data_IF_987102324443
#
_entry.id   IF_987102324443
#
_cell.length_a   1.000
_cell.length_b   1.000
_cell.length_c   1.000
_cell.angle_alpha   90.00
_cell.angle_beta   90.00
_cell.angle_gamma   90.00
#
_symmetry.space_group_name_H-M   'P 1'
#
loop_
_entity.id
_entity.type
_entity.pdbx_description
1 polymer ?
#
# COMPACT_ATOMS: atom_id res chain seq x y z
N UNK A 1 18.46 -12.88 23.94
CA UNK A 1 18.82 -11.64 23.65
C UNK A 1 18.56 -11.53 21.74
N UNK A 2 17.83 -10.83 21.22
CA UNK A 2 17.66 -11.02 20.02
C UNK A 2 18.87 -9.77 19.16
N UNK A 3 19.48 -10.24 17.99
CA UNK A 3 20.25 -9.90 17.29
C UNK A 3 20.29 -8.43 16.94
N UNK A 4 21.34 -7.26 17.44
CA UNK A 4 21.42 -5.95 16.63
C UNK A 4 22.44 -6.09 16.37
N UNK A 5 22.04 -6.31 14.82
CA UNK A 5 22.63 -6.22 13.62
C UNK A 5 22.64 -5.10 12.63
N UNK A 6 21.46 -4.32 13.48
CA UNK A 6 21.00 -2.64 12.66
C UNK A 6 21.28 -2.01 13.97
N UNK A 7 22.36 -1.47 14.36
CA UNK A 7 22.53 -0.13 15.07
C UNK A 7 22.81 0.92 14.07
N UNK A 8 22.05 1.56 12.80
CA UNK A 8 22.17 2.26 11.88
C UNK A 8 21.15 3.34 12.85
N UNK A 9 20.86 4.76 12.87
CA UNK A 9 19.55 4.98 13.60
C UNK A 9 18.55 4.72 12.48
N UNK A 10 16.94 4.17 13.16
CA UNK A 10 16.23 3.68 12.44
C UNK A 10 15.45 5.03 11.90
N UNK A 11 15.23 5.13 10.64
CA UNK A 11 14.84 6.07 9.78
C UNK A 11 12.99 5.75 10.35
N UNK A 12 12.61 5.07 10.92
CA UNK A 12 11.22 4.87 11.05
C UNK A 12 10.57 6.02 11.92
N UNK A 13 11.11 6.72 12.28
CA UNK A 13 10.67 7.62 12.49
C UNK A 13 9.82 8.96 11.56
N UNK A 14 10.92 9.15 10.30
CA UNK A 14 10.46 9.82 9.40
C UNK A 14 9.53 9.30 8.42
N UNK A 15 9.61 7.67 8.37
CA UNK A 15 8.34 6.96 7.65
C UNK A 15 7.57 7.36 8.35
N UNK A 16 7.44 7.06 10.14
CA UNK A 16 5.75 7.28 10.12
C UNK A 16 5.13 8.64 10.24
N UNK A 17 6.26 9.84 10.43
CA UNK A 17 5.64 11.31 10.34
C UNK A 17 5.25 11.41 8.72
N UNK A 18 5.97 11.06 7.63
CA UNK A 18 5.79 11.16 6.10
C UNK A 18 4.15 10.03 6.25
N UNK A 19 4.06 9.13 6.58
CA UNK A 19 2.88 8.10 6.54
C UNK A 19 1.21 9.26 7.00
N UNK A 20 1.93 9.53 8.34
CA UNK A 20 0.80 10.43 9.22
C UNK A 20 0.79 11.30 8.44
N UNK A 21 1.53 12.50 7.68
CA UNK A 21 0.87 13.71 7.54
C UNK A 21 0.51 12.94 6.30
N UNK A 22 1.02 11.79 4.96
CA UNK A 22 0.17 11.75 4.01
C UNK A 22 -1.53 11.21 4.38
N UNK A 23 -1.70 10.67 5.26
CA UNK A 23 -3.11 10.15 5.61
C UNK A 23 -3.97 10.95 6.13
N UNK A 24 -2.85 12.34 6.82
CA UNK A 24 -3.56 13.38 6.87
C UNK A 24 -4.29 14.20 5.40
N UNK A 25 -3.43 14.30 4.66
CA UNK A 25 -3.94 15.02 3.77
C UNK A 25 -5.04 14.35 3.26
N UNK A 26 -5.23 13.12 2.94
CA UNK A 26 -6.07 11.86 2.35
C UNK A 26 -7.62 12.10 3.28
N UNK A 27 -7.58 12.29 4.64
CA UNK A 27 -8.84 13.07 5.29
C UNK A 27 -9.43 14.31 4.91
N UNK A 28 -8.24 15.15 5.45
CA UNK A 28 -8.71 16.65 5.45
C UNK A 28 -8.73 17.43 4.47
N UNK A 29 -7.91 16.90 3.33
CA UNK A 29 -8.23 17.66 1.77
C UNK A 29 -8.39 16.73 1.26
N UNK A 30 -8.17 15.63 0.55
CA UNK A 30 -9.02 14.36 -0.89
C UNK A 30 -9.79 14.46 -0.64
N UNK A 31 -10.29 13.28 0.60
CA UNK A 31 -12.12 13.19 0.76
C UNK A 31 -12.50 14.31 0.86
N UNK A 32 -12.37 15.37 1.04
CA UNK A 32 -13.55 16.44 1.18
C UNK A 32 -13.68 17.39 0.07
N UNK A 33 -12.47 17.50 -1.02
CA UNK A 33 -12.76 18.02 -2.18
C UNK A 33 -13.45 17.08 -3.04
N UNK A 34 -13.22 15.43 -3.09
CA UNK A 34 -13.62 14.61 -3.96
C UNK A 34 -15.53 14.63 -3.87
N UNK A 35 -15.85 14.93 -2.36
CA UNK A 35 -17.27 14.79 -1.89
C UNK A 35 -18.05 16.04 -1.98
N UNK A 36 -17.05 17.34 -2.45
CA UNK A 36 -17.73 18.85 -2.42
C UNK A 36 -17.65 18.47 -4.28
N UNK A 37 -17.18 17.99 -4.85
CA UNK A 37 -17.28 18.17 -6.66
C UNK A 37 -18.09 16.88 -6.73
N UNK A 38 -18.37 15.82 -6.15
CA UNK A 38 -19.61 14.78 -6.54
C UNK A 38 -20.88 15.33 -6.00
N UNK A 39 -21.08 16.36 -5.22
CA UNK A 39 -22.04 17.09 -5.32
C UNK A 39 -22.72 18.05 -6.39
N UNK A 40 -23.89 18.07 -6.36
CA UNK A 40 -24.68 18.68 -7.66
C UNK A 40 -24.47 19.95 -7.82
N UNK A 41 -23.77 20.91 -7.31
CA UNK A 41 -23.11 22.34 -7.45
C UNK A 41 -21.82 22.21 -8.44
N UNK A 42 -20.87 20.95 -8.31
CA UNK A 42 -19.58 21.67 -9.36
C UNK A 42 -19.63 21.75 -10.29
N UNK A 43 -19.03 21.80 -11.66
CA UNK A 43 -19.32 21.92 -12.58
C UNK A 43 -18.14 20.63 -13.26
N UNK A 44 -17.82 20.20 -14.40
CA UNK A 44 -17.44 18.93 -15.13
C UNK A 44 -15.97 18.94 -14.75
N UNK A 45 -15.53 20.45 -14.84
CA UNK A 45 -13.81 21.01 -14.92
C UNK A 45 -13.61 20.86 -13.88
N UNK A 46 -14.38 20.99 -12.96
CA UNK A 46 -13.49 21.11 -11.24
C UNK A 46 -13.25 19.56 -10.67
N UNK A 47 -14.28 18.82 -11.15
CA UNK A 47 -14.73 17.23 -10.75
C UNK A 47 -13.24 16.58 -11.46
N UNK A 48 -13.10 17.12 -13.08
CA UNK A 48 -11.93 16.59 -13.17
C UNK A 48 -10.73 16.77 -12.83
N UNK A 49 -10.45 17.91 -12.46
CA UNK A 49 -9.08 19.01 -12.11
C UNK A 49 -8.68 17.94 -11.03
N UNK A 50 -9.90 17.89 -10.14
CA UNK A 50 -10.08 17.26 -8.48
C UNK A 50 -9.69 15.68 -8.62
N UNK A 51 -9.88 14.77 -9.33
CA UNK A 51 -10.10 13.59 -9.97
C UNK A 51 -8.44 13.76 -10.09
N UNK A 52 -7.83 14.57 -11.16
CA UNK A 52 -6.12 14.39 -11.27
C UNK A 52 -5.79 14.65 -10.24
N UNK A 53 -5.99 15.93 -9.19
CA UNK A 53 -5.08 16.14 -7.93
C UNK A 53 -5.12 15.44 -6.92
N UNK A 54 -5.80 14.33 -6.91
CA UNK A 54 -6.25 13.18 -6.08
C UNK A 54 -5.57 11.56 -6.73
N UNK A 55 -5.62 11.91 -8.01
CA UNK A 55 -4.92 10.63 -8.35
C UNK A 55 -3.53 11.06 -8.28
N UNK A 56 -2.87 12.27 -8.76
CA UNK A 56 -0.98 12.72 -8.50
C UNK A 56 -1.00 12.30 -7.08
N UNK A 57 -2.07 12.67 -5.91
CA UNK A 57 -1.35 12.54 -4.24
C UNK A 57 -1.22 11.14 -4.08
N UNK A 58 -1.48 10.12 -4.67
CA UNK A 58 -2.02 8.76 -4.69
C UNK A 58 -0.25 8.13 -5.61
N UNK A 59 -0.19 8.69 -6.34
CA UNK A 59 0.82 8.44 -7.48
C UNK A 59 2.38 9.03 -6.86
N UNK A 60 2.16 10.30 -6.43
CA UNK A 60 3.25 10.85 -5.60
C UNK A 60 3.89 10.27 -4.22
N UNK A 61 2.51 9.50 -3.58
CA UNK A 61 3.18 8.62 -2.74
C UNK A 61 4.08 7.35 -2.98
N UNK A 62 3.60 6.44 -3.74
CA UNK A 62 4.20 5.59 -4.35
C UNK A 62 5.61 5.96 -4.92
N UNK A 63 6.19 7.54 -5.38
CA UNK A 63 6.96 7.42 -6.08
C UNK A 63 7.71 8.27 -5.45
N UNK A 64 7.48 8.23 -4.17
CA UNK A 64 8.13 9.03 -2.65
C UNK A 64 8.98 7.92 -2.50
N UNK A 65 8.14 6.91 -2.02
CA UNK A 65 8.60 5.51 -1.34
C UNK A 65 10.02 5.18 -2.07
N UNK A 66 9.83 5.26 -3.37
CA UNK A 66 10.38 4.49 -4.49
C UNK A 66 11.88 5.09 -4.70
N UNK A 67 12.17 6.37 -4.18
CA UNK A 67 13.10 7.74 -4.12
C UNK A 67 13.71 7.69 -2.59
N UNK A 68 13.30 7.10 -1.72
CA UNK A 68 13.55 6.47 -0.23
C UNK A 68 13.81 5.21 -0.36
N UNK A 69 14.07 4.25 -1.45
CA UNK A 69 14.16 2.74 -1.09
C UNK A 69 15.62 2.94 -1.40
N UNK A 70 16.37 1.92 -0.16
CA UNK A 70 17.88 2.06 -0.88
C UNK A 70 18.18 1.04 0.35
N UNK A 71 19.43 0.46 -0.12
CA UNK A 71 19.74 -1.32 0.45
C UNK A 71 19.56 -1.00 2.67
N UNK A 72 19.40 0.14 2.97
CA UNK A 72 19.52 0.71 4.48
C UNK A 72 18.71 0.76 4.61
N UNK A 73 17.21 1.41 3.98
CA UNK A 73 15.79 1.40 4.04
C UNK A 73 14.54 0.19 3.76
N UNK A 74 15.35 -0.62 2.70
CA UNK A 74 14.23 -1.38 2.20
C UNK A 74 13.82 -2.38 3.56
N UNK A 75 14.24 -2.73 4.38
CA UNK A 75 13.32 -3.53 5.82
C UNK A 75 12.80 -2.83 6.19
N UNK A 76 12.74 -1.59 6.25
CA UNK A 76 11.61 -0.86 7.01
C UNK A 76 10.89 -0.66 6.09
N UNK A 77 10.64 -0.61 4.95
CA UNK A 77 9.82 -0.40 3.75
C UNK A 77 8.98 -1.33 3.33
N UNK A 78 9.85 -2.63 3.55
CA UNK A 78 8.77 -3.80 3.22
C UNK A 78 7.85 -4.67 4.69
N UNK A 79 8.98 -3.58 5.89
CA UNK A 79 7.72 -4.22 7.27
C UNK A 79 7.63 -2.81 8.01
N UNK A 80 6.57 -2.61 7.64
CA UNK A 80 6.35 -0.82 8.07
C UNK A 80 6.00 -0.90 9.28
N UNK A 81 6.72 -0.66 10.61
CA UNK A 81 6.27 -0.57 11.28
C UNK A 81 5.26 0.47 12.23
N UNK A 82 4.61 1.53 11.28
CA UNK A 82 4.08 2.15 11.39
C UNK A 82 2.26 2.08 10.87
N UNK A 83 2.61 0.27 10.20
CA UNK A 83 1.05 0.08 9.84
C UNK A 83 0.62 -0.63 11.19
N UNK A 84 -0.55 -0.13 10.86
CA UNK A 84 -1.76 -1.02 12.50
C UNK A 84 -1.98 -2.56 11.67
N UNK A 85 -2.19 -3.33 13.01
CA UNK A 85 -2.20 -4.58 12.92
C UNK A 85 -3.23 -5.12 11.94
N UNK A 86 -5.02 -4.56 12.04
CA UNK A 86 -6.07 -5.05 11.04
C UNK A 86 -5.30 -4.34 9.64
N UNK A 87 -4.23 -3.27 9.00
CA UNK A 87 -3.65 -2.98 7.66
C UNK A 87 -3.03 -4.40 7.31
N UNK A 88 -2.06 -4.88 8.10
CA UNK A 88 -1.15 -6.20 7.62
C UNK A 88 -1.70 -7.02 6.55
N UNK A 89 -2.89 -7.56 7.14
CA UNK A 89 -3.07 -8.97 6.10
C UNK A 89 -3.37 -8.41 5.33
N UNK A 90 -3.35 -6.98 5.11
CA UNK A 90 -3.64 -6.34 3.56
C UNK A 90 -2.34 -6.15 2.78
N UNK A 91 -1.46 -6.14 3.39
CA UNK A 91 -0.15 -5.64 2.53
C UNK A 91 0.61 -6.72 1.91
N UNK A 92 1.13 -6.21 0.34
CA UNK A 92 1.94 -7.03 -0.14
C UNK A 92 3.41 -6.33 -0.34
N UNK A 93 4.49 -6.86 -0.25
CA UNK A 93 6.04 -5.97 -0.08
C UNK A 93 5.49 -4.40 0.13
N UNK A 94 5.58 -4.54 1.10
CA UNK A 94 5.28 -3.17 2.07
C UNK A 94 3.90 -2.58 2.39
N UNK A 95 3.06 -2.26 1.14
CA UNK A 95 2.13 -1.64 0.79
C UNK A 95 0.87 -2.45 0.49
N UNK A 96 -0.37 -2.16 0.22
CA UNK A 96 -1.66 -2.68 -0.07
C UNK A 96 -1.57 -3.47 -1.36
N UNK A 97 -2.15 -4.59 -1.16
CA UNK A 97 -2.14 -5.37 -2.39
C UNK A 97 -3.09 -4.95 -3.39
N UNK A 98 -2.45 -5.23 -4.60
CA UNK A 98 -2.83 -4.22 -6.11
C UNK A 98 -4.43 -5.44 -6.26
N UNK A 99 -4.80 -6.42 -6.00
CA UNK A 99 -6.28 -6.82 -6.34
C UNK A 99 -7.55 -5.99 -5.31
N UNK A 100 -6.59 -5.35 -4.89
CA UNK A 100 -7.48 -4.60 -3.45
C UNK A 100 -8.34 -3.73 -3.76
N UNK A 101 -7.21 -3.20 -5.35
CA UNK A 101 -8.02 -2.10 -6.16
C UNK A 101 -9.23 -2.39 -6.66
N UNK A 102 -8.77 -3.57 -7.77
CA UNK A 102 -10.12 -4.00 -8.78
C UNK A 102 -10.76 -4.69 -7.58
N UNK A 103 -10.69 -5.39 -6.53
CA UNK A 103 -11.75 -5.86 -5.61
C UNK A 103 -12.52 -4.93 -4.75
N UNK A 104 -12.47 -3.57 -5.04
CA UNK A 104 -12.96 -2.67 -4.33
C UNK A 104 -13.92 -1.49 -5.73
N UNK A 105 -13.36 -2.08 -6.41
CA UNK A 105 -13.69 -1.18 -7.71
C UNK A 105 -14.98 -2.70 -8.14
N UNK A 106 -14.87 -3.78 -8.41
CA UNK A 106 -15.74 -4.71 -8.39
C UNK A 106 -16.96 -4.65 -7.19
N UNK A 107 -16.46 -4.48 -5.97
CA UNK A 107 -17.79 -4.39 -4.83
C UNK A 107 -18.79 -2.94 -5.60
N UNK A 108 -18.20 -2.02 -6.20
CA UNK A 108 -19.21 -0.73 -6.33
C UNK A 108 -19.96 -1.27 -7.26
N UNK A 109 -19.48 -2.02 -8.11
CA UNK A 109 -20.40 -2.18 -9.26
C UNK A 109 -21.16 -3.15 -8.88
N UNK A 110 -20.69 -4.30 -8.12
CA UNK A 110 -21.47 -5.52 -7.42
C UNK A 110 -22.69 -4.95 -6.81
N UNK A 111 -22.73 -3.99 -5.88
CA UNK A 111 -23.67 -3.85 -4.73
C UNK A 111 -24.65 -2.93 -5.37
N UNK A 112 -24.41 -1.98 -6.62
CA UNK A 112 -25.32 -1.18 -7.63
C UNK A 112 -26.44 -2.01 -8.18
N UNK A 113 -25.94 -2.94 -8.73
CA UNK A 113 -26.39 -3.95 -9.39
C UNK A 113 -27.28 -5.08 -8.68
N UNK A 114 -27.13 -5.59 -7.60
CA UNK A 114 -27.48 -6.30 -6.42
C UNK A 114 -29.14 -5.55 -5.77
N UNK A 115 -29.02 -4.25 -5.90
CA UNK A 115 -30.05 -3.54 -5.60
C UNK A 115 -31.17 -3.34 -6.38
N UNK A 116 -31.26 -4.06 -7.58
CA UNK A 116 -32.42 -4.52 -8.59
C UNK A 116 -33.78 -5.17 -8.36
N UNK A 117 -33.41 -6.46 -7.39
CA UNK A 117 -34.25 -7.67 -7.21
C UNK A 117 -35.49 -7.53 -6.31
N UNK A 118 -34.79 -6.71 -5.17
CA UNK A 118 -35.88 -6.61 -4.21
C UNK A 118 -36.66 -5.65 -4.01
N UNK A 119 -37.95 -5.57 -3.94
CA UNK A 119 -39.02 -4.72 -4.01
C UNK A 119 -38.81 -4.43 -2.19
N UNK A 120 -38.25 -4.74 -1.24
CA UNK A 120 -38.85 -4.48 -0.03
C UNK A 120 -37.71 -3.86 0.92
N UNK A 121 -36.56 -3.13 0.74
CA UNK A 121 -35.47 -2.56 1.31
C UNK A 121 -35.65 -1.43 1.93
N UNK A 122 -36.54 -0.65 2.87
CA UNK A 122 -36.67 0.82 2.75
C UNK A 122 -36.77 0.67 4.31
N UNK A 123 -35.45 0.30 5.00
CA UNK A 123 -35.12 -0.09 6.10
C UNK A 123 -34.06 -0.12 7.28
N UNK A 124 -32.51 0.62 6.56
CA UNK A 124 -31.58 0.73 7.09
C UNK A 124 -31.03 1.46 6.68
N UNK A 125 -31.31 2.88 5.82
CA UNK A 125 -30.46 4.11 5.81
C UNK A 125 -31.18 5.20 6.92
N UNK A 126 -30.53 5.70 8.05
CA UNK A 126 -30.69 6.36 8.89
C UNK A 126 -29.71 7.49 8.59
N UNK A 127 -28.65 7.13 8.23
CA UNK A 127 -27.90 8.25 7.67
C UNK A 127 -27.39 8.70 6.29
N UNK A 128 -28.18 8.16 4.96
CA UNK A 128 -28.09 8.49 4.04
C UNK A 128 -28.80 9.42 2.83
N UNK A 129 -29.53 10.20 4.08
CA UNK A 129 -30.77 11.04 3.31
C UNK A 129 -30.24 12.27 2.65
N UNK A 130 -28.97 12.22 2.19
CA UNK A 130 -28.85 13.53 1.57
C UNK A 130 -27.83 12.90 0.39
N UNK A 131 -28.04 12.27 -0.50
CA UNK A 131 -26.87 11.63 -1.17
C UNK A 131 -27.85 12.34 -2.70
N UNK A 132 -27.47 13.21 -3.49
CA UNK A 132 -28.28 13.25 -4.49
C UNK A 132 -28.16 11.73 -5.74
N UNK A 133 -28.88 11.79 -6.08
CA UNK A 133 -29.43 10.73 -6.84
C UNK A 133 -28.37 9.47 -8.00
N UNK A 134 -27.87 11.42 -8.46
CA UNK A 134 -26.86 10.62 -9.64
C UNK A 134 -25.76 9.80 -8.69
N UNK A 135 -25.76 9.69 -7.33
CA UNK A 135 -24.33 8.65 -7.24
C UNK A 135 -24.87 7.33 -7.11
N UNK A 136 -26.21 7.11 -6.74
CA UNK A 136 -26.70 5.68 -7.24
C UNK A 136 -27.12 5.04 -8.20
N UNK A 137 -26.45 5.88 -9.80
CA UNK A 137 -26.47 5.21 -10.57
C UNK A 137 -25.36 5.10 -11.79
N UNK A 138 -23.91 5.27 -10.99
CA UNK A 138 -22.52 5.41 -11.61
C UNK A 138 -22.26 3.81 -11.81
N UNK A 139 -22.57 2.89 -11.28
CA UNK A 139 -22.36 1.55 -11.69
C UNK A 139 -23.34 0.59 -11.77
N UNK A 140 -24.37 1.21 -11.98
CA UNK A 140 -25.52 0.52 -13.02
C UNK A 140 -25.71 -0.12 -14.19
N UNK A 141 -25.64 -0.84 -14.75
CA UNK A 141 -25.02 -1.56 -16.16
C UNK A 141 -23.74 -0.75 -16.55
N UNK A 142 -22.97 -1.41 -15.94
CA UNK A 142 -21.74 -1.28 -16.63
C UNK A 142 -20.87 -1.28 -17.77
N UNK A 143 -20.34 -0.21 -18.91
CA UNK A 143 -19.88 -0.36 -20.25
C UNK A 143 -19.18 -2.02 -19.84
N UNK A 144 -19.65 -2.78 -21.48
CA UNK A 144 -19.08 -4.27 -21.58
C UNK A 144 -17.08 -3.31 -21.59
N UNK A 145 -16.78 -2.45 -22.16
CA UNK A 145 -15.85 -1.98 -22.41
C UNK A 145 -14.91 -1.48 -21.10
N UNK A 146 -15.61 -1.17 -19.99
CA UNK A 146 -15.49 -0.97 -18.44
C UNK A 146 -15.02 -2.41 -17.90
N UNK A 147 -15.72 -3.44 -18.09
CA UNK A 147 -15.59 -4.77 -17.54
C UNK A 147 -14.21 -5.38 -18.37
N UNK A 148 -14.26 -5.54 -19.40
CA UNK A 148 -12.95 -6.18 -20.28
C UNK A 148 -11.59 -4.91 -20.02
N UNK A 149 -11.79 -3.98 -19.70
CA UNK A 149 -10.63 -3.18 -18.70
C UNK A 149 -9.63 -3.61 -17.84
N UNK A 150 -11.21 -3.95 -16.67
CA UNK A 150 -11.15 -4.28 -15.45
C UNK A 150 -10.49 -5.85 -15.54
N UNK A 151 -10.80 -7.06 -15.98
CA UNK A 151 -10.35 -8.14 -16.56
C UNK A 151 -9.15 -8.11 -17.10
N UNK A 152 -8.32 -7.14 -17.95
CA UNK A 152 -7.30 -7.08 -18.34
C UNK A 152 -6.23 -6.86 -17.44
N UNK A 153 -6.74 -5.90 -16.66
CA UNK A 153 -5.93 -5.21 -15.51
C UNK A 153 -5.83 -6.41 -14.62
N UNK A 154 -6.59 -7.15 -13.96
CA UNK A 154 -6.88 -8.06 -13.26
C UNK A 154 -5.81 -9.85 -14.04
N UNK A 155 -5.72 -9.70 -15.05
CA UNK A 155 -5.40 -10.43 -15.92
C UNK A 155 -3.51 -10.12 -15.51
N UNK A 156 -3.40 -9.16 -16.28
CA UNK A 156 -2.00 -8.44 -15.78
C UNK A 156 -1.69 -8.67 -14.34
N UNK A 157 -2.23 -8.30 -13.12
CA UNK A 157 -1.67 -8.84 -11.78
C UNK A 157 -1.54 -10.18 -11.99
N UNK A 158 -2.52 -11.09 -12.51
CA UNK A 158 -2.48 -12.74 -12.06
C UNK A 158 -0.93 -12.89 -12.51
N UNK A 159 -0.47 -12.34 -13.54
CA UNK A 159 0.88 -12.53 -14.08
C UNK A 159 2.12 -11.65 -13.32
N UNK A 160 1.68 -10.43 -12.42
CA UNK A 160 3.13 -9.92 -12.27
C UNK A 160 2.87 -10.19 -10.94
N UNK A 161 1.76 -11.07 -10.38
CA UNK A 161 2.08 -10.64 -8.53
C UNK A 161 2.70 -11.99 -8.20
N UNK A 162 3.06 -12.86 -9.09
CA UNK A 162 3.68 -14.39 -8.58
C UNK A 162 4.88 -14.15 -8.85
N UNK A 163 5.35 -13.45 -10.20
CA UNK A 163 6.48 -13.34 -10.38
C UNK A 163 7.02 -12.52 -9.28
N UNK A 164 6.35 -11.13 -8.34
CA UNK A 164 7.26 -10.58 -7.26
C UNK A 164 7.68 -11.66 -6.50
N UNK A 165 6.52 -12.38 -6.01
CA UNK A 165 6.48 -13.45 -5.06
C UNK A 165 7.49 -14.19 -5.17
N UNK A 166 7.56 -14.58 -6.56
CA UNK A 166 8.87 -15.69 -6.47
C UNK A 166 10.52 -15.10 -6.49
N UNK A 167 10.81 -13.80 -6.72
CA UNK A 167 11.43 -13.02 -6.45
C UNK A 167 12.09 -12.76 -5.52
N UNK A 168 11.10 -12.40 -4.95
CA UNK A 168 11.01 -11.80 -3.31
C UNK A 168 11.35 -13.33 -2.27
N UNK A 169 11.15 -14.21 -2.67
CA UNK A 169 11.30 -15.36 -1.92
C UNK A 169 12.80 -16.13 -2.46
N UNK A 170 13.35 -16.21 -3.51
CA UNK A 170 14.54 -16.12 -4.08
C UNK A 170 15.44 -14.85 -3.39
N UNK A 171 15.47 -13.88 -3.22
CA UNK A 171 16.23 -12.86 -2.84
C UNK A 171 15.96 -13.27 -0.64
N UNK A 172 15.38 -13.87 -0.24
CA UNK A 172 15.04 -13.77 1.12
C UNK A 172 15.86 -15.39 1.05
N UNK A 173 16.08 -16.15 0.58
CA UNK A 173 17.01 -17.86 0.20
C UNK A 173 17.91 -17.13 0.41
N UNK A 174 18.22 -16.47 -0.94
CA UNK A 174 20.07 -16.05 -1.25
C UNK A 174 20.55 -15.29 -0.13
N UNK A 175 19.33 -14.05 0.74
CA UNK A 175 20.22 -13.53 1.60
C UNK A 175 20.40 -14.36 3.21
N UNK A 176 19.40 -15.43 3.59
CA UNK A 176 19.89 -16.33 4.28
C UNK A 176 20.59 -16.93 4.20
N UNK A 177 20.96 -17.94 2.85
CA UNK A 177 22.79 -18.45 2.96
C UNK A 177 23.64 -18.03 3.04
N UNK A 178 24.03 -16.40 2.29
CA UNK A 178 25.08 -15.62 2.07
C UNK A 178 25.07 -15.92 3.87
N UNK A 179 24.05 -15.11 4.62
CA UNK A 179 24.77 -15.24 5.99
C UNK A 179 24.91 -16.27 7.13
N UNK A 180 24.02 -17.38 6.62
CA UNK A 180 24.23 -18.53 7.25
C UNK A 180 25.97 -18.95 6.80
N UNK A 181 26.41 -18.79 5.55
CA UNK A 181 27.69 -19.27 5.42
C UNK A 181 28.75 -18.71 6.12
N UNK A 182 28.60 -17.35 6.32
CA UNK A 182 29.93 -16.34 6.69
C UNK A 182 29.86 -16.76 7.90
N UNK A 183 28.44 -16.88 8.55
CA UNK A 183 28.54 -17.40 10.15
C UNK A 183 29.05 -18.49 10.58
N UNK A 184 28.82 -19.40 9.34
CA UNK A 184 29.66 -20.87 9.90
C UNK A 184 31.41 -20.44 9.50
N UNK A 185 31.35 -19.57 8.58
CA UNK A 185 32.97 -19.35 8.12
C UNK A 185 33.88 -18.39 9.24
N UNK A 186 33.08 -17.55 10.00
CA UNK A 186 33.51 -17.12 11.03
C UNK A 186 33.72 -18.40 12.83
N UNK A 187 33.20 -19.43 12.66
CA UNK A 187 33.45 -20.29 13.92
C UNK A 187 34.47 -21.05 13.44
N UNK A 188 34.69 -21.56 11.87
CA UNK A 188 35.68 -22.20 11.61
C UNK A 188 37.07 -21.76 12.08
N UNK A 189 37.13 -20.26 11.59
CA UNK A 189 38.39 -19.84 11.58
C UNK A 189 38.75 -19.51 12.97
N UNK A 190 38.17 -19.81 14.11
CA UNK A 190 38.31 -19.27 15.35
C UNK A 190 39.31 -20.45 16.63
N UNK A 191 40.00 -21.63 15.18
CA UNK A 191 41.35 -22.07 15.79
C UNK A 191 42.28 -22.15 15.99
N UNK A 192 42.87 -20.41 15.85
CA UNK A 192 44.32 -20.29 16.36
C UNK A 192 44.40 -19.25 17.10
N UNK A 193 44.77 -19.68 18.48
CA UNK A 193 45.11 -18.90 19.64
C UNK A 193 46.06 -17.59 18.85
N UNK A 194 45.56 -16.68 18.74
CA UNK A 194 46.43 -15.26 18.58
C UNK A 194 46.38 -14.73 19.93
N UNK A 195 47.23 -13.85 20.55
CA UNK A 195 47.68 -13.25 21.95
C UNK A 195 46.78 -12.27 22.07
N UNK A 196 46.44 -12.27 22.82
CA UNK A 196 45.54 -10.92 23.63
C UNK A 196 46.54 -9.61 23.30
N UNK A 197 46.28 -8.80 22.43
CA UNK A 197 47.29 -7.25 22.08
C UNK A 197 46.50 -7.24 20.61
N UNK A 198 45.78 -6.46 20.01
CA UNK A 198 45.51 -5.72 19.14
C UNK A 198 43.97 -6.32 18.77
N UNK A 199 43.25 -5.62 19.49
CA UNK A 199 41.80 -5.46 19.11
C UNK A 199 41.98 -3.99 18.23
N UNK A 200 41.73 -4.14 17.06
CA UNK A 200 41.71 -3.38 15.63
C UNK A 200 40.92 -4.39 15.09
N UNK A 201 39.64 -3.27 14.81
CA UNK A 201 38.60 -3.72 13.91
C UNK A 201 38.89 -4.94 12.58
N UNK A 202 38.76 -6.19 12.94
CA UNK A 202 38.20 -7.14 11.67
C UNK A 202 36.95 -6.68 10.94
N UNK A 203 37.03 -5.62 10.23
CA UNK A 203 35.84 -5.00 9.24
C UNK A 203 34.70 -6.10 9.06
N UNK A 204 33.46 -6.45 8.85
CA UNK A 204 32.90 -7.38 8.82
C UNK A 204 32.18 -7.10 7.28
N UNK A 205 33.23 -6.64 6.08
CA UNK A 205 33.08 -6.43 5.27
C UNK A 205 32.66 -7.15 4.11
N UNK A 206 33.14 -8.66 4.32
CA UNK A 206 32.23 -9.51 3.23
C UNK A 206 31.09 -9.87 3.18
N UNK A 207 30.41 -9.41 4.61
CA UNK A 207 28.63 -10.03 4.65
C UNK A 207 28.24 -8.90 4.13
N UNK A 208 28.84 -7.54 4.06
CA UNK A 208 28.12 -6.42 3.47
C UNK A 208 27.96 -6.58 2.04
N UNK A 209 29.26 -6.72 1.26
CA UNK A 209 28.73 -6.72 -0.03
C UNK A 209 27.98 -7.88 -0.72
N UNK A 210 27.78 -9.30 0.12
CA UNK A 210 27.15 -10.43 -0.51
C UNK A 210 25.66 -10.20 -0.13
N UNK A 211 25.49 -9.73 0.71
CA UNK A 211 23.99 -9.44 1.70
C UNK A 211 23.52 -8.51 0.96
N UNK A 212 24.44 -6.94 0.38
CA UNK A 212 23.90 -6.23 -0.76
C UNK A 212 23.36 -6.60 -1.80
N UNK A 213 23.59 -7.50 -2.26
CA UNK A 213 23.30 -7.52 -3.48
C UNK A 213 21.82 -8.11 -3.51
N UNK A 214 21.68 -9.42 -2.35
CA UNK A 214 20.28 -9.57 -2.05
C UNK A 214 19.42 -8.83 -1.74
N UNK A 215 20.05 -7.45 -0.99
CA UNK A 215 18.85 -6.58 -0.71
C UNK A 215 18.67 -5.02 -1.70
N UNK A 216 19.55 -5.01 -2.84
CA UNK A 216 19.58 -4.58 -4.07
C UNK A 216 18.55 -4.83 -5.05
N UNK A 217 18.37 -6.60 -4.37
CA UNK A 217 17.24 -7.11 -5.45
C UNK A 217 15.81 -6.47 -4.59
N UNK A 218 15.96 -6.93 -3.21
CA UNK A 218 14.77 -6.47 -2.48
C UNK A 218 13.70 -5.00 -2.67
N UNK A 219 15.09 -4.11 -2.98
CA UNK A 219 15.02 -2.61 -3.76
C UNK A 219 13.89 -2.77 -4.54
N UNK A 220 14.49 -3.61 -5.72
CA UNK A 220 14.25 -3.72 -7.24
C UNK A 220 13.05 -4.09 -7.07
N UNK A 221 12.60 -5.40 -6.22
CA UNK A 221 11.31 -6.16 -5.98
C UNK A 221 10.39 -5.22 -5.88
N UNK A 222 10.51 -4.22 -4.53
CA UNK A 222 9.83 -3.07 -3.42
C UNK A 222 9.38 -1.95 -4.63
N UNK A 223 10.45 -1.27 -5.82
CA UNK A 223 9.67 -0.45 -6.94
C UNK A 223 9.06 -1.55 -7.94
N UNK A 224 9.39 -2.17 -8.15
CA UNK A 224 8.58 -2.45 -9.27
C UNK A 224 6.71 -3.31 -8.73
N UNK A 225 6.69 -3.01 -7.57
CA UNK A 225 5.29 -3.56 -6.85
C UNK A 225 4.82 -1.98 -6.67
N UNK A 226 5.60 -1.17 -5.88
CA UNK A 226 5.32 -0.12 -6.36
C UNK A 226 4.74 0.77 -7.95
N UNK A 227 4.93 0.73 -8.87
CA UNK A 227 4.85 0.17 -9.98
C UNK A 227 3.78 -0.10 -10.65
N UNK A 228 3.48 -1.41 -10.22
CA UNK A 228 2.41 -1.99 -10.42
C UNK A 228 1.02 -1.88 -10.06
N UNK A 229 1.61 -0.94 -8.85
CA UNK A 229 -0.11 -0.28 -7.72
C UNK A 229 -0.41 0.78 -8.67
N UNK A 230 0.84 1.93 -8.71
CA UNK A 230 0.62 2.86 -9.43
C UNK A 230 -0.42 2.71 -10.83
N UNK A 231 0.48 1.79 -11.52
CA UNK A 231 0.01 0.80 -13.38
C UNK A 231 -2.02 0.69 -12.60
N UNK A 232 -2.12 0.36 -11.80
CA UNK A 232 -3.52 -0.37 -11.25
C UNK A 232 -4.35 0.68 -11.29
N UNK A 233 -4.15 1.84 -10.26
CA UNK A 233 -4.70 3.12 -10.04
C UNK A 233 -4.59 3.61 -11.07
N UNK A 234 -3.65 4.19 -11.95
CA UNK A 234 -3.79 4.68 -13.17
C UNK A 234 -4.64 3.98 -14.41
N UNK A 235 -4.46 2.90 -14.34
CA UNK A 235 -5.66 1.84 -15.11
C UNK A 235 -6.67 2.10 -15.51
N UNK A 236 -7.39 1.93 -13.87
CA UNK A 236 -8.72 2.25 -13.26
C UNK A 236 -9.19 3.33 -13.67
N UNK A 237 -8.90 4.38 -13.00
CA UNK A 237 -9.14 5.78 -13.15
C UNK A 237 -9.37 5.89 -15.15
N UNK A 238 -8.62 5.60 -15.79
CA UNK A 238 -8.57 6.15 -17.42
C UNK A 238 -9.49 5.07 -18.00
N UNK A 239 -9.59 3.90 -17.57
CA UNK A 239 -11.04 3.25 -17.73
C UNK A 239 -12.45 3.69 -17.54
N UNK A 240 -12.51 4.08 -16.80
CA UNK A 240 -13.24 5.02 -15.57
C UNK A 240 -13.95 6.51 -16.16
N UNK A 241 -15.42 6.89 -16.63
CA UNK A 241 -16.08 7.97 -16.72
C UNK A 241 -15.12 8.59 -15.39
N UNK A 242 -15.33 10.58 -15.60
CA UNK A 242 -14.74 11.07 -14.68
C UNK A 242 -15.81 11.23 -13.36
N UNK A 243 -17.03 11.02 -13.00
CA UNK A 243 -17.47 10.40 -12.33
C UNK A 243 -17.64 9.32 -11.55
N UNK A 244 -17.28 7.99 -12.48
CA UNK A 244 -16.67 6.92 -12.05
C UNK A 244 -15.25 7.08 -11.09
N UNK A 245 -14.41 7.68 -11.65
CA UNK A 245 -13.21 7.92 -11.14
C UNK A 245 -13.30 8.45 -9.85
N UNK A 246 -14.00 9.50 -9.78
CA UNK A 246 -13.91 10.16 -8.42
C UNK A 246 -14.72 9.30 -7.61
N UNK A 247 -15.73 8.79 -7.59
CA UNK A 247 -16.44 7.74 -7.00
C UNK A 247 -15.09 6.42 -6.49
N UNK A 248 -14.95 6.11 -7.34
CA UNK A 248 -13.46 5.26 -7.21
C UNK A 248 -12.51 5.69 -6.16
N UNK A 249 -12.10 6.94 -6.76
CA UNK A 249 -10.67 7.65 -5.59
C UNK A 249 -11.47 7.57 -4.22
N UNK A 250 -12.36 8.14 -3.69
CA UNK A 250 -13.40 8.57 -3.18
C UNK A 250 -13.43 7.43 -1.93
N UNK A 251 -13.94 6.32 -2.81
CA UNK A 251 -14.12 5.09 -1.68
C UNK A 251 -12.60 4.23 -1.63
N UNK A 252 -11.32 4.58 -2.27
CA UNK A 252 -10.13 4.00 -2.20
C UNK A 252 -9.44 5.01 -1.21
N UNK A 253 -9.57 5.99 -0.66
CA UNK A 253 -9.11 6.79 0.17
C UNK A 253 -10.26 6.49 1.82
N UNK A 254 -11.09 6.14 1.31
CA UNK A 254 -12.17 5.79 2.88
C UNK A 254 -11.64 4.44 3.30
N UNK A 255 -11.06 4.07 2.35
CA UNK A 255 -10.82 2.59 2.49
C UNK A 255 -9.53 2.62 3.18
N UNK A 256 -8.70 3.47 2.80
CA UNK A 256 -7.01 3.93 3.39
C UNK A 256 -6.71 4.31 4.69
N UNK A 257 -8.04 5.39 4.78
CA UNK A 257 -8.02 6.16 5.69
C UNK A 257 -9.08 4.91 7.44
N UNK A 258 -9.55 4.32 6.59
CA UNK A 258 -10.87 3.72 7.50
C UNK A 258 -10.02 2.60 8.79
N UNK A 259 -8.86 2.19 8.11
CA UNK A 259 -7.90 1.39 8.79
C UNK A 259 -7.91 2.58 10.69
N UNK A 260 -7.66 3.47 10.25
CA UNK A 260 -7.40 4.67 11.22
C UNK A 260 -8.65 4.44 12.36
N UNK A 261 -9.48 4.82 12.22
CA UNK A 261 -10.78 5.35 12.42
C UNK A 261 -11.61 4.03 13.23
N UNK A 262 -11.05 2.61 12.79
CA UNK A 262 -11.55 1.78 13.52
C UNK A 262 -11.03 1.33 14.94
N UNK A 263 -9.39 1.56 14.26
CA UNK A 263 -8.72 1.70 15.53
C UNK A 263 -8.65 2.78 17.19
N UNK A 264 -8.75 4.10 16.42
CA UNK A 264 -9.27 4.94 17.60
C UNK A 264 -10.50 4.62 18.32
N UNK A 265 -11.82 4.50 17.41
CA UNK A 265 -12.70 3.94 17.73
C UNK A 265 -13.09 2.37 19.13
N UNK A 266 -11.85 1.62 19.05
CA UNK A 266 -11.63 0.53 19.88
C UNK A 266 -11.05 1.19 21.26
N UNK A 267 -10.36 2.13 21.16
CA UNK A 267 -9.33 2.55 21.90
C UNK A 267 -9.78 3.18 23.13
N UNK A 268 -10.93 4.36 22.30
CA UNK A 268 -11.92 5.49 22.72
C UNK A 268 -13.11 4.54 24.05
N UNK A 269 -13.58 3.72 23.46
CA UNK A 269 -14.32 2.77 24.04
C UNK A 269 -14.16 1.76 24.97
N UNK A 270 -12.53 1.45 25.47
CA UNK A 270 -11.85 0.98 26.70
C UNK A 270 -11.25 1.95 27.68
N UNK A 271 -10.92 3.26 26.84
CA UNK A 271 -10.87 4.60 28.17
C UNK A 271 -11.97 5.26 29.05
N UNK A 272 -13.20 4.46 28.29
CA UNK A 272 -14.47 4.98 28.96
C UNK A 272 -15.20 3.99 29.90
N UNK A 273 -14.66 2.95 29.99
CA UNK A 273 -15.02 1.93 30.93
C UNK A 273 -14.38 1.02 32.11
N UNK A 274 -13.50 2.55 32.47
CA UNK A 274 -12.57 2.75 33.65
C UNK A 274 -13.64 3.88 34.47
#
# INVERSE_FOLDING_TARGET
MPFSLFSRKKPTRRFNDFYADWSKTLTENCLPLLRQSLSSAASASVLSANVDLVLRHLVLYYKTLDLAADPNTIPYLLFPTWRNSLETPFLFLGDIHPYLLTNLLRSMIDRENQDSDDDYSLHLNLDLVNQPLKIATAWKDPSDELVTRIDQIECTMRLMVPVLMDRMRKAQRGFVARVSEDWVSSYRGGKKEKPVTAITAATPASVDEAAKVEMEELVSIFVDANRLRKSVIMDIVGATSEHQAALFLEGLCQFLVGFKISVSSWLNQIDLSD
#
